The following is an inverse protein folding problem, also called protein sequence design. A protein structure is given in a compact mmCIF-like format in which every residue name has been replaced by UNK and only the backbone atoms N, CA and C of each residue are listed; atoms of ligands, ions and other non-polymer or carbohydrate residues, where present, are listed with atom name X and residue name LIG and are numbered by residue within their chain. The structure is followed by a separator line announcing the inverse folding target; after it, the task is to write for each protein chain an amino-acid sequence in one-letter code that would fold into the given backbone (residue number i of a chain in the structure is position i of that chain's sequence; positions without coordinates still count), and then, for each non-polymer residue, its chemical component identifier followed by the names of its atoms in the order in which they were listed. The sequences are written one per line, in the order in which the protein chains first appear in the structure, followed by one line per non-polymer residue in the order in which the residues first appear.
data_IF_229897077886
#
_entry.id   IF_229897077886
#
_cell.length_a   1.000
_cell.length_b   1.000
_cell.length_c   1.000
_cell.angle_alpha   90.00
_cell.angle_beta   90.00
_cell.angle_gamma   90.00
#
_symmetry.space_group_name_H-M   'P 1'
#
loop_
_entity.id
_entity.type
_entity.pdbx_description
1 polymer ?
#
# COMPACT_ATOMS: atom_id res chain seq x y z
N UNK A 1 0.84 1.67 -55.57
CA UNK A 1 0.33 2.74 -56.56
C UNK A 1 1.00 3.85 -56.53
N UNK A 2 1.81 3.95 -57.13
CA UNK A 2 2.77 5.49 -57.51
C UNK A 2 1.20 6.87 -57.11
N UNK A 3 1.56 7.32 -56.33
CA UNK A 3 0.50 8.57 -56.37
C UNK A 3 0.45 9.80 -57.80
N UNK A 4 -0.37 10.09 -58.25
CA UNK A 4 -0.47 10.50 -59.83
C UNK A 4 -0.38 12.20 -59.61
N UNK A 5 -0.01 12.92 -59.74
CA UNK A 5 -0.15 14.00 -59.41
C UNK A 5 -1.49 14.34 -59.91
N UNK A 6 -2.13 15.92 -59.42
CA UNK A 6 -3.67 16.39 -59.36
C UNK A 6 -3.34 17.24 -60.69
N UNK A 7 -2.69 17.37 -61.80
CA UNK A 7 -2.00 18.13 -62.97
C UNK A 7 -1.69 16.76 -64.29
N UNK A 8 -2.57 17.19 -65.25
CA UNK A 8 -2.40 16.35 -66.27
C UNK A 8 -0.90 16.50 -67.10
N UNK A 9 -0.21 15.59 -67.70
CA UNK A 9 1.18 15.47 -68.44
C UNK A 9 0.97 16.71 -69.26
N UNK A 10 -0.06 17.01 -70.22
CA UNK A 10 -0.58 18.43 -71.21
C UNK A 10 -0.03 19.30 -70.14
N UNK A 11 -1.00 19.77 -69.36
CA UNK A 11 -0.40 20.88 -68.22
C UNK A 11 0.62 20.74 -67.72
N UNK A 12 1.41 20.12 -67.08
CA UNK A 12 2.93 20.20 -66.76
C UNK A 12 3.68 20.28 -67.84
N UNK A 13 3.23 20.33 -69.50
CA UNK A 13 4.78 20.15 -70.35
C UNK A 13 4.10 21.83 -70.32
N UNK A 14 2.91 23.04 -70.93
CA UNK A 14 2.67 23.54 -70.89
C UNK A 14 3.24 24.37 -69.87
N UNK A 15 2.89 24.42 -68.35
CA UNK A 15 3.49 25.09 -67.37
C UNK A 15 5.43 25.09 -67.00
N UNK A 16 6.22 23.73 -67.76
CA UNK A 16 7.22 24.29 -67.32
C UNK A 16 8.42 24.40 -68.77
N UNK A 17 7.55 24.39 -69.76
CA UNK A 17 8.09 25.25 -70.64
C UNK A 17 7.72 26.92 -70.81
N UNK A 18 6.82 27.20 -70.03
CA UNK A 18 6.87 28.99 -69.93
C UNK A 18 7.35 29.14 -69.29
N UNK A 19 7.42 28.11 -67.74
CA UNK A 19 8.18 28.99 -66.48
C UNK A 19 10.41 28.92 -66.26
N UNK A 20 10.38 30.02 -65.59
CA UNK A 20 11.92 30.43 -65.66
C UNK A 20 12.49 29.71 -64.36
N UNK A 21 11.55 29.31 -63.94
CA UNK A 21 11.83 28.40 -62.59
C UNK A 21 10.96 27.28 -61.75
N UNK A 22 11.91 26.29 -61.53
CA UNK A 22 10.69 25.01 -60.68
C UNK A 22 9.59 25.81 -59.71
N UNK A 23 9.74 27.02 -59.39
CA UNK A 23 8.74 27.08 -58.29
C UNK A 23 7.28 27.99 -59.32
N UNK A 24 8.13 28.67 -60.18
CA UNK A 24 7.08 29.45 -61.60
C UNK A 24 6.43 28.23 -61.73
N UNK A 25 6.97 27.23 -62.53
CA UNK A 25 6.14 25.91 -62.95
C UNK A 25 5.24 25.25 -61.97
N UNK A 26 5.44 25.56 -60.47
CA UNK A 26 4.37 25.09 -59.89
C UNK A 26 3.32 25.96 -59.46
N UNK A 27 3.78 27.14 -59.51
CA UNK A 27 2.72 28.13 -59.63
C UNK A 27 1.75 28.06 -60.38
N UNK A 28 2.06 27.81 -61.97
CA UNK A 28 1.58 28.03 -63.00
C UNK A 28 0.33 26.61 -63.24
N UNK A 29 0.87 25.66 -62.70
CA UNK A 29 0.22 24.33 -61.88
C UNK A 29 -1.13 24.64 -60.92
N UNK A 30 -0.97 25.99 -60.66
CA UNK A 30 -1.72 25.92 -59.45
C UNK A 30 -1.57 25.18 -57.96
N UNK A 31 0.19 24.48 -58.04
CA UNK A 31 0.23 23.70 -56.96
C UNK A 31 1.54 24.76 -56.45
N UNK A 32 1.48 24.35 -55.13
CA UNK A 32 2.34 25.59 -53.85
C UNK A 32 3.86 24.98 -53.93
N UNK A 33 4.56 26.14 -54.22
CA UNK A 33 6.32 25.83 -54.39
C UNK A 33 6.50 25.60 -52.87
N UNK A 34 6.41 24.15 -52.41
CA UNK A 34 6.84 24.02 -51.40
C UNK A 34 7.41 22.37 -51.01
N UNK A 35 7.93 22.11 -49.89
CA UNK A 35 8.41 20.80 -49.81
C UNK A 35 8.49 19.74 -50.95
N UNK A 36 7.93 18.78 -50.59
CA UNK A 36 7.92 17.38 -51.53
C UNK A 36 7.52 18.06 -52.83
N UNK A 37 6.80 18.74 -53.12
CA UNK A 37 6.39 19.46 -54.73
C UNK A 37 7.04 19.47 -55.64
N UNK A 38 8.45 20.34 -55.24
CA UNK A 38 9.73 20.01 -56.18
C UNK A 38 10.30 18.73 -56.26
N UNK A 39 10.30 17.60 -55.80
CA UNK A 39 10.56 16.46 -56.00
C UNK A 39 9.80 15.96 -56.80
N UNK A 40 8.59 15.75 -56.53
CA UNK A 40 7.31 15.38 -57.47
C UNK A 40 7.55 15.98 -58.90
N UNK A 41 7.16 17.82 -58.89
CA UNK A 41 7.03 17.74 -60.93
C UNK A 41 8.71 17.40 -61.01
N UNK A 42 9.75 16.78 -60.39
CA UNK A 42 10.97 16.80 -60.96
C UNK A 42 10.96 15.45 -61.58
N UNK A 43 10.24 14.33 -60.63
CA UNK A 43 10.00 12.86 -61.06
C UNK A 43 9.29 13.22 -62.19
N UNK A 44 8.08 13.66 -62.30
CA UNK A 44 7.11 13.41 -62.91
C UNK A 44 7.25 13.92 -64.42
N UNK A 45 8.41 15.26 -64.59
CA UNK A 45 8.91 15.85 -65.93
C UNK A 45 9.94 14.51 -66.10
N UNK A 46 11.02 14.18 -65.43
CA UNK A 46 11.56 12.65 -66.10
C UNK A 46 10.98 11.87 -66.36
N UNK A 47 9.80 11.49 -65.56
CA UNK A 47 8.93 10.55 -66.21
C UNK A 47 8.23 10.47 -67.45
N UNK A 48 7.65 11.57 -67.43
CA UNK A 48 7.12 12.24 -69.14
C UNK A 48 8.06 12.67 -69.95
N UNK A 49 9.40 12.61 -69.69
CA UNK A 49 10.31 13.38 -70.77
C UNK A 49 10.30 14.52 -71.31
N UNK A 50 9.73 15.35 -70.75
CA UNK A 50 9.07 16.33 -70.91
C UNK A 50 11.02 17.28 -70.41
N UNK A 51 11.04 18.39 -71.72
CA UNK A 51 12.34 18.95 -71.29
C UNK A 51 12.34 19.77 -70.75
N UNK A 52 13.50 20.35 -69.66
CA UNK A 52 13.39 20.99 -69.16
C UNK A 52 14.99 21.48 -68.54
N UNK A 53 15.81 21.73 -69.73
CA UNK A 53 17.13 22.05 -69.56
C UNK A 53 16.94 23.53 -69.58
N UNK A 54 16.29 24.53 -69.97
CA UNK A 54 16.10 25.39 -69.30
C UNK A 54 15.90 26.08 -68.17
N UNK A 55 15.95 24.87 -67.34
CA UNK A 55 15.38 25.28 -65.79
C UNK A 55 16.43 24.73 -64.54
N UNK A 56 16.92 25.57 -63.54
CA UNK A 56 17.91 25.29 -62.50
C UNK A 56 17.84 23.94 -62.12
N UNK A 57 19.20 23.58 -62.26
CA UNK A 57 19.28 22.22 -61.98
C UNK A 57 19.30 22.08 -60.13
N UNK A 58 18.42 21.01 -59.99
CA UNK A 58 18.70 20.68 -58.44
C UNK A 58 19.85 19.97 -57.68
N UNK A 59 20.71 20.90 -56.90
CA UNK A 59 21.44 20.32 -56.33
C UNK A 59 21.41 19.31 -55.03
N UNK A 60 21.18 18.00 -54.96
CA UNK A 60 20.95 17.24 -53.58
C UNK A 60 21.71 17.64 -52.74
N UNK A 61 21.36 17.57 -51.28
CA UNK A 61 21.71 17.74 -50.23
C UNK A 61 22.75 16.24 -50.22
N UNK A 62 23.72 16.34 -49.41
CA UNK A 62 25.15 15.73 -49.42
C UNK A 62 24.59 14.10 -48.96
N UNK A 63 24.73 13.01 -49.75
CA UNK A 63 24.36 11.99 -48.98
C UNK A 63 25.02 11.29 -47.99
N UNK A 64 26.03 12.10 -47.64
CA UNK A 64 26.65 11.29 -46.20
C UNK A 64 26.65 12.60 -44.77
N UNK A 65 27.82 12.20 -44.09
CA UNK A 65 27.28 12.47 -42.51
C UNK A 65 28.40 13.54 -43.05
N UNK A 66 28.77 15.13 -42.25
CA UNK A 66 29.73 15.95 -42.24
C UNK A 66 31.09 15.59 -41.81
N UNK A 67 31.10 14.19 -41.13
CA UNK A 67 32.58 13.87 -40.73
C UNK A 67 32.96 12.80 -41.79
N UNK A 68 34.13 12.37 -42.24
CA UNK A 68 35.14 11.37 -42.43
C UNK A 68 34.75 9.92 -41.68
N UNK A 69 35.48 9.05 -42.19
CA UNK A 69 35.79 7.78 -42.20
C UNK A 69 36.84 7.89 -40.66
N UNK A 70 37.93 8.65 -41.33
CA UNK A 70 39.19 8.83 -40.67
C UNK A 70 38.45 9.84 -38.72
N UNK A 71 38.16 10.69 -39.47
CA UNK A 71 37.79 11.43 -37.92
C UNK A 71 36.81 10.21 -37.25
N UNK A 72 35.55 9.52 -37.87
CA UNK A 72 34.85 8.66 -36.52
C UNK A 72 35.58 7.99 -36.10
N UNK A 73 36.45 7.13 -37.17
CA UNK A 73 37.25 6.28 -36.16
C UNK A 73 38.32 6.81 -34.89
N UNK A 74 38.70 7.62 -35.66
CA UNK A 74 39.85 9.01 -33.95
C UNK A 74 38.87 8.55 -32.88
N UNK A 75 37.99 9.32 -33.47
CA UNK A 75 36.61 9.83 -32.18
C UNK A 75 36.20 8.36 -31.39
N UNK A 76 35.96 7.00 -32.33
CA UNK A 76 35.56 6.34 -31.42
C UNK A 76 36.44 5.77 -30.62
N UNK A 77 37.71 5.17 -31.33
CA UNK A 77 39.02 5.00 -30.71
C UNK A 77 39.26 5.62 -29.72
N UNK A 78 39.21 6.91 -29.36
CA UNK A 78 40.02 7.21 -27.95
C UNK A 78 38.84 7.46 -27.23
N UNK A 79 37.57 7.55 -27.11
CA UNK A 79 36.41 7.69 -26.24
C UNK A 79 35.85 6.21 -25.70
N UNK A 80 35.43 6.37 -24.69
CA UNK A 80 34.30 5.53 -23.75
C UNK A 80 33.50 5.35 -23.84
N UNK A 81 32.61 6.28 -24.81
CA UNK A 81 31.39 6.37 -25.12
C UNK A 81 30.52 7.13 -26.26
N UNK A 82 29.56 6.91 -26.74
CA UNK A 82 29.08 7.60 -28.13
C UNK A 82 28.92 8.64 -28.08
N UNK A 83 28.61 9.43 -26.68
CA UNK A 83 28.64 10.59 -26.06
C UNK A 83 29.95 10.99 -26.08
N UNK A 84 31.28 10.63 -25.82
CA UNK A 84 32.48 11.51 -25.79
C UNK A 84 32.84 11.52 -27.48
N UNK A 85 32.67 10.28 -28.27
CA UNK A 85 33.17 10.15 -29.79
C UNK A 85 32.31 11.57 -30.33
N UNK A 86 31.05 11.84 -30.12
CA UNK A 86 30.07 13.22 -30.44
C UNK A 86 31.14 14.35 -29.66
N UNK A 87 31.31 14.56 -29.08
CA UNK A 87 32.12 15.39 -28.14
C UNK A 87 33.12 15.77 -29.05
N UNK A 88 34.10 14.87 -29.35
CA UNK A 88 35.29 14.99 -29.82
C UNK A 88 35.04 15.12 -31.55
N UNK A 89 34.17 14.75 -31.86
CA UNK A 89 33.68 15.13 -33.30
C UNK A 89 32.92 16.18 -33.24
N UNK A 90 33.00 17.62 -32.61
CA UNK A 90 32.24 18.66 -32.50
C UNK A 90 30.59 19.02 -32.69
N UNK A 91 30.14 17.86 -32.52
CA UNK A 91 28.50 17.28 -32.31
C UNK A 91 27.77 17.28 -30.94
N UNK A 92 26.77 17.94 -31.36
CA UNK A 92 25.94 17.79 -29.84
C UNK A 92 25.15 16.49 -29.97
N UNK A 93 25.70 15.60 -28.44
CA UNK A 93 25.37 14.04 -28.21
C UNK A 93 23.74 13.88 -28.10
N UNK A 94 22.86 14.76 -28.55
CA UNK A 94 21.64 14.31 -28.13
C UNK A 94 20.84 14.68 -29.79
N UNK A 95 19.65 14.53 -29.71
CA UNK A 95 19.42 14.30 -31.38
C UNK A 95 19.27 13.56 -32.15
N UNK A 96 19.43 13.55 -33.34
CA UNK A 96 19.65 12.13 -34.81
C UNK A 96 21.10 12.26 -34.49
N UNK A 97 22.03 12.92 -34.47
CA UNK A 97 23.55 12.46 -34.48
C UNK A 97 23.93 11.37 -33.81
N UNK A 98 23.55 10.65 -32.56
CA UNK A 98 24.40 9.85 -32.04
C UNK A 98 23.60 8.62 -33.12
N UNK A 99 22.34 8.18 -33.75
CA UNK A 99 21.87 7.11 -34.65
C UNK A 99 22.83 7.58 -35.87
N UNK A 100 22.63 9.04 -36.56
CA UNK A 100 23.71 8.82 -37.51
C UNK A 100 24.82 8.26 -37.16
N UNK A 101 26.14 8.92 -36.21
CA UNK A 101 27.34 8.24 -35.43
C UNK A 101 26.95 6.80 -36.03
N UNK A 102 26.30 6.19 -35.25
CA UNK A 102 26.07 4.56 -35.02
C UNK A 102 25.78 3.83 -36.45
N UNK A 103 25.09 4.58 -36.86
CA UNK A 103 24.97 4.01 -38.51
C UNK A 103 26.20 4.19 -39.17
N UNK A 104 26.90 5.07 -39.25
CA UNK A 104 27.89 5.03 -40.34
C UNK A 104 29.50 4.48 -39.81
N UNK A 105 29.70 3.75 -38.27
CA UNK A 105 30.37 3.38 -37.91
C UNK A 105 29.88 1.97 -38.15
N UNK A 106 28.56 1.71 -38.28
CA UNK A 106 28.33 -0.12 -38.44
C UNK A 106 28.52 0.04 -40.09
N UNK A 107 28.07 0.66 -41.03
CA UNK A 107 28.74 0.97 -42.32
C UNK A 107 29.75 0.72 -42.74
N UNK A 108 30.99 1.64 -41.89
CA UNK A 108 32.36 1.54 -42.05
C UNK A 108 32.85 0.26 -40.90
N UNK A 109 32.66 -0.44 -40.28
CA UNK A 109 32.82 -1.60 -39.98
C UNK A 109 34.04 -0.97 -38.53
N UNK A 110 33.85 0.01 -37.56
CA UNK A 110 34.32 0.24 -36.85
C UNK A 110 33.52 -0.20 -35.57
N UNK A 111 34.56 -0.40 -35.45
CA UNK A 111 34.31 -1.41 -33.67
C UNK A 111 34.27 -0.20 -32.69
N UNK A 112 32.95 -0.62 -31.76
CA UNK A 112 33.30 0.30 -30.41
C UNK A 112 32.49 -0.59 -29.26
N UNK A 113 32.96 -1.73 -29.58
CA UNK A 113 33.09 -2.92 -28.14
C UNK A 113 33.50 -2.79 -27.15
N UNK A 114 34.39 -1.58 -26.77
CA UNK A 114 35.22 -0.97 -25.83
C UNK A 114 34.82 -0.07 -25.11
N UNK A 115 33.35 0.17 -25.68
CA UNK A 115 32.28 1.62 -25.24
C UNK A 115 31.49 0.32 -24.13
N UNK A 116 31.56 0.74 -22.53
CA UNK A 116 31.03 0.12 -21.97
C UNK A 116 29.11 0.97 -21.51
N UNK A 117 28.02 0.40 -21.71
CA UNK A 117 26.88 1.59 -21.38
C UNK A 117 26.55 1.70 -19.88
N UNK A 118 27.13 0.77 -19.00
CA UNK A 118 26.91 0.60 -17.85
C UNK A 118 27.94 1.60 -16.76
N UNK A 119 29.28 1.90 -17.59
CA UNK A 119 30.20 2.31 -17.03
C UNK A 119 29.56 3.55 -15.41
N UNK A 120 28.69 4.33 -16.13
CA UNK A 120 28.17 5.43 -15.10
C UNK A 120 27.45 4.92 -14.02
N UNK A 121 26.92 3.72 -14.65
CA UNK A 121 25.91 3.41 -13.60
C UNK A 121 26.58 2.64 -12.57
N UNK A 122 27.81 1.47 -12.90
CA UNK A 122 28.52 1.10 -12.09
C UNK A 122 29.27 1.97 -11.09
N UNK A 123 29.40 3.20 -11.54
CA UNK A 123 30.62 4.24 -10.64
C UNK A 123 29.55 4.31 -9.71
N UNK A 124 27.95 5.04 -10.06
CA UNK A 124 27.48 5.96 -8.92
C UNK A 124 26.93 4.45 -8.09
N UNK A 125 26.75 2.75 -8.43
CA UNK A 125 26.31 2.39 -7.87
C UNK A 125 27.64 2.30 -6.12
N UNK A 126 29.21 2.00 -7.43
CA UNK A 126 30.26 1.97 -6.11
C UNK A 126 30.64 3.34 -5.47
N UNK A 127 29.94 4.20 -5.32
CA UNK A 127 29.56 5.36 -4.67
C UNK A 127 28.40 5.26 -3.69
N UNK A 128 27.59 4.64 -4.01
CA UNK A 128 26.52 4.80 -3.11
C UNK A 128 26.61 3.39 -2.18
N UNK A 129 27.39 2.53 -2.75
CA UNK A 129 27.76 1.17 -1.98
C UNK A 129 29.00 1.08 -0.71
N UNK A 130 29.43 3.18 -0.97
CA UNK A 130 30.92 3.35 0.32
C UNK A 130 30.13 3.50 1.74
N UNK A 131 30.68 2.29 1.98
CA UNK A 131 30.17 2.27 3.70
C UNK A 131 30.75 3.42 4.24
N UNK A 132 29.56 4.15 5.11
CA UNK A 132 29.63 4.85 5.82
C UNK A 132 31.14 4.86 7.22
N UNK A 133 32.08 5.79 7.56
CA UNK A 133 32.78 5.89 7.88
C UNK A 133 31.82 5.10 9.64
N UNK A 134 33.05 4.72 10.54
CA UNK A 134 32.82 4.22 11.90
C UNK A 134 32.23 5.37 12.81
N UNK A 135 33.63 6.03 12.82
CA UNK A 135 33.44 7.62 13.61
C UNK A 135 32.31 8.23 13.50
N UNK A 136 31.28 8.38 12.12
CA UNK A 136 30.38 8.73 11.86
C UNK A 136 29.15 8.05 12.52
N UNK A 137 29.49 6.90 12.72
CA UNK A 137 28.13 5.92 13.51
C UNK A 137 28.54 5.55 14.77
N UNK A 138 29.29 5.98 15.33
CA UNK A 138 29.75 5.47 16.79
C UNK A 138 29.72 6.97 17.49
N UNK A 139 28.56 7.74 17.53
CA UNK A 139 27.72 8.61 18.11
C UNK A 139 26.66 8.88 18.71
N UNK A 140 26.37 9.64 19.65
CA UNK A 140 24.94 10.37 20.40
C UNK A 140 24.63 10.37 18.95
N UNK A 141 23.05 10.14 19.11
CA UNK A 141 22.09 10.47 18.16
C UNK A 141 22.20 9.73 16.74
N UNK A 142 23.08 8.81 16.60
CA UNK A 142 22.97 8.41 15.29
C UNK A 142 22.01 7.43 14.37
N UNK A 143 21.50 8.13 13.56
CA UNK A 143 20.45 7.03 12.78
C UNK A 143 20.71 5.66 12.11
N UNK A 144 21.95 5.66 12.45
CA UNK A 144 22.47 4.07 11.56
C UNK A 144 21.69 2.68 11.99
N UNK A 145 21.37 2.24 11.00
CA UNK A 145 20.92 0.85 11.28
C UNK A 145 21.55 0.22 12.43
N UNK A 146 21.13 -0.13 13.40
CA UNK A 146 21.26 -1.45 14.38
C UNK A 146 21.49 -3.08 13.75
N UNK A 147 20.82 -3.65 12.96
CA UNK A 147 21.26 -4.28 12.58
C UNK A 147 22.11 -4.64 11.81
N UNK A 148 22.64 -3.54 10.64
CA UNK A 148 24.24 -3.28 10.67
C UNK A 148 24.94 -2.69 11.02
N UNK A 149 25.30 -2.43 12.32
CA UNK A 149 25.98 -1.80 13.35
C UNK A 149 26.33 -2.96 13.82
N UNK A 150 25.54 -4.29 14.25
CA UNK A 150 26.61 -4.98 15.09
C UNK A 150 27.44 -5.94 13.70
N UNK A 151 26.99 -6.59 12.74
CA UNK A 151 27.89 -6.88 11.75
C UNK A 151 29.34 -6.00 11.29
N UNK A 152 29.16 -4.51 11.48
CA UNK A 152 30.48 -3.58 11.40
C UNK A 152 31.21 -3.77 12.51
N UNK A 153 30.81 -4.05 13.84
CA UNK A 153 31.80 -3.63 15.04
C UNK A 153 32.27 -4.89 15.21
N UNK A 154 31.57 -5.82 14.43
CA UNK A 154 32.87 -7.68 14.09
C UNK A 154 34.04 -7.03 13.32
N UNK A 155 33.70 -6.66 11.85
CA UNK A 155 34.21 -6.45 10.67
C UNK A 155 35.57 -5.87 10.90
N UNK A 156 35.63 -4.40 11.86
CA UNK A 156 36.42 -3.39 12.25
C UNK A 156 37.48 -3.81 13.81
N UNK A 157 36.51 -5.31 13.91
CA UNK A 157 37.35 -5.88 15.12
C UNK A 157 37.37 -5.10 16.96
N UNK A 158 36.41 -4.25 16.73
CA UNK A 158 36.25 -3.45 18.06
C UNK A 158 35.18 -4.37 19.14
N UNK A 159 34.19 -5.03 19.02
CA UNK A 159 33.61 -6.32 19.39
C UNK A 159 33.61 -7.36 18.43
N UNK A 160 33.87 -8.58 19.63
CA UNK A 160 33.80 -9.85 19.50
C UNK A 160 32.71 -10.29 19.19
N UNK A 161 31.81 -11.99 18.92
CA UNK A 161 31.06 -12.17 18.94
C UNK A 161 30.80 -13.02 20.16
N UNK A 162 31.18 -12.70 21.20
CA UNK A 162 30.71 -13.03 22.45
C UNK A 162 30.43 -12.70 23.61
N UNK A 163 29.39 -12.91 24.21
CA UNK A 163 28.87 -11.76 25.69
C UNK A 163 29.54 -11.45 26.01
N UNK A 164 29.79 -10.21 26.34
CA UNK A 164 30.76 -9.32 27.63
C UNK A 164 30.07 -9.65 29.29
N UNK A 165 29.30 -10.30 29.46
CA UNK A 165 28.52 -10.04 30.85
C UNK A 165 29.21 -11.68 30.90
N UNK A 166 29.01 -13.13 30.23
CA UNK A 166 28.58 -14.23 30.46
C UNK A 166 30.22 -14.91 29.93
N UNK A 167 30.54 -14.58 28.90
CA UNK A 167 31.59 -14.88 27.96
C UNK A 167 30.83 -15.85 26.76
N UNK A 168 29.76 -16.30 27.01
CA UNK A 168 28.79 -17.19 25.77
C UNK A 168 29.06 -16.87 24.27
N UNK A 169 29.63 -17.65 23.70
CA UNK A 169 29.74 -17.58 22.31
C UNK A 169 28.43 -17.45 21.35
N UNK A 170 28.43 -17.89 20.35
CA UNK A 170 27.35 -17.82 19.41
C UNK A 170 26.68 -19.32 19.47
N UNK A 171 27.35 -20.16 20.02
CA UNK A 171 27.16 -21.55 20.09
C UNK A 171 26.37 -22.27 21.49
N UNK A 172 25.27 -22.31 21.69
CA UNK A 172 24.29 -22.57 22.45
C UNK A 172 23.89 -24.09 22.27
N UNK A 173 24.20 -25.17 22.78
CA UNK A 173 23.74 -26.51 23.15
C UNK A 173 23.62 -27.04 21.78
N UNK A 174 24.82 -26.87 21.50
CA UNK A 174 25.12 -27.01 20.09
C UNK A 174 24.22 -26.43 18.72
N UNK A 175 23.72 -25.11 18.90
CA UNK A 175 22.96 -24.96 17.95
C UNK A 175 23.49 -22.99 17.88
N UNK A 176 23.70 -22.30 16.54
CA UNK A 176 23.83 -21.06 16.70
C UNK A 176 22.86 -20.18 17.18
N UNK A 177 23.39 -19.41 18.41
CA UNK A 177 22.32 -18.25 18.87
C UNK A 177 22.74 -16.98 18.73
N UNK A 178 21.82 -16.24 18.36
CA UNK A 178 22.45 -14.96 18.13
C UNK A 178 22.50 -14.00 19.22
N UNK A 179 23.91 -13.65 18.96
CA UNK A 179 23.93 -12.29 20.13
C UNK A 179 23.07 -10.99 19.79
N UNK A 180 22.85 -10.17 21.08
CA UNK A 180 22.52 -8.72 20.74
C UNK A 180 23.06 -8.07 20.98
N UNK A 181 23.15 -6.74 20.30
CA UNK A 181 23.69 -5.47 20.62
C UNK A 181 23.09 -4.64 21.68
N UNK A 182 23.26 -4.33 22.63
CA UNK A 182 22.92 -3.90 23.92
C UNK A 182 23.58 -2.31 23.89
N UNK A 183 22.77 -1.21 24.02
CA UNK A 183 22.76 0.13 24.85
C UNK A 183 23.22 -0.14 26.33
N UNK A 184 24.01 0.34 27.00
CA UNK A 184 24.03 0.53 28.67
C UNK A 184 23.18 1.14 28.87
N UNK A 185 23.01 2.24 28.91
CA UNK A 185 21.82 3.54 29.05
C UNK A 185 20.54 3.44 28.66
N UNK A 186 20.32 2.72 27.62
CA UNK A 186 19.15 2.04 27.00
C UNK A 186 18.20 2.79 25.90
N UNK A 187 19.53 3.84 25.93
CA UNK A 187 19.03 4.65 24.42
C UNK A 187 19.87 4.25 23.31
N UNK A 188 18.46 4.01 22.78
CA UNK A 188 18.24 2.99 21.04
C UNK A 188 19.34 3.95 20.13
N UNK A 189 19.66 5.41 20.41
CA UNK A 189 20.29 5.85 18.90
C UNK A 189 22.11 6.24 19.73
N UNK A 190 22.52 6.16 21.06
CA UNK A 190 23.74 6.40 21.45
C UNK A 190 24.72 4.95 21.15
N UNK A 191 25.51 5.46 19.96
CA UNK A 191 25.90 4.59 19.68
C UNK A 191 27.83 4.54 19.55
N UNK A 192 28.24 5.58 20.62
CA UNK A 192 29.45 5.05 21.68
C UNK A 192 29.55 4.08 21.95
N UNK A 193 31.00 3.84 21.49
CA UNK A 193 31.31 2.25 21.61
C UNK A 193 31.88 1.62 23.06
N UNK A 194 31.58 2.56 23.97
CA UNK A 194 31.66 2.72 25.63
C UNK A 194 29.75 2.70 25.91
N UNK A 195 29.38 2.69 25.39
CA UNK A 195 27.84 2.73 25.57
C UNK A 195 27.08 1.49 25.12
N UNK A 196 28.00 0.69 24.07
CA UNK A 196 27.63 -0.55 23.31
C UNK A 196 28.06 -1.80 23.79
N UNK A 197 27.48 -2.74 24.08
CA UNK A 197 27.75 -3.97 24.85
C UNK A 197 27.14 -5.02 23.59
N UNK A 198 28.22 -6.60 23.57
CA UNK A 198 27.64 -7.40 22.80
C UNK A 198 26.94 -8.90 23.72
N UNK A 199 26.22 -9.14 24.07
CA UNK A 199 25.10 -9.89 25.47
C UNK A 199 24.64 -10.87 24.51
N UNK A 200 24.47 -12.35 25.33
CA UNK A 200 23.97 -13.01 24.78
C UNK A 200 22.24 -12.91 25.63
N UNK A 201 21.23 -13.59 24.92
CA UNK A 201 19.81 -13.38 25.07
C UNK A 201 19.37 -13.62 26.47
N UNK A 202 20.08 -14.46 27.06
CA UNK A 202 20.07 -15.19 28.49
C UNK A 202 20.53 -13.43 29.66
N UNK A 203 21.63 -13.56 29.04
CA UNK A 203 21.80 -11.87 29.80
C UNK A 203 21.61 -10.80 29.79
N UNK A 204 20.68 -10.47 28.12
CA UNK A 204 20.01 -9.56 27.64
C UNK A 204 18.45 -9.48 28.48
N UNK A 205 17.92 -10.46 28.98
CA UNK A 205 16.49 -10.86 29.59
C UNK A 205 16.28 -10.51 31.00
N UNK A 206 17.67 -10.61 32.06
CA UNK A 206 18.13 -10.27 32.84
C UNK A 206 18.50 -7.98 32.96
N UNK A 207 18.47 -7.68 31.95
CA UNK A 207 18.85 -5.68 32.50
C UNK A 207 17.66 -5.37 32.56
N UNK A 208 17.57 -4.36 33.54
CA UNK A 208 16.97 -3.15 33.70
C UNK A 208 16.32 -2.71 32.70
N UNK A 209 17.08 -2.26 31.54
CA UNK A 209 16.81 -1.91 30.49
C UNK A 209 15.69 -3.19 29.36
N UNK A 210 15.56 -4.13 29.49
CA UNK A 210 15.06 -5.26 28.53
C UNK A 210 13.59 -4.75 28.36
N UNK A 211 12.75 -4.97 27.15
CA UNK A 211 11.28 -4.54 26.93
C UNK A 211 11.02 -3.66 27.43
N UNK A 212 11.89 -2.21 27.36
CA UNK A 212 10.92 -1.25 27.87
C UNK A 212 10.57 -1.58 29.68
N UNK A 213 11.58 -2.45 30.39
CA UNK A 213 11.20 -2.35 31.52
C UNK A 213 11.30 -1.10 32.14
N UNK A 214 12.25 -0.38 32.03
CA UNK A 214 12.58 1.32 32.93
C UNK A 214 11.46 2.20 32.59
N UNK A 215 10.51 2.16 31.62
CA UNK A 215 9.21 2.52 31.40
C UNK A 215 7.96 1.78 31.43
N UNK A 216 8.16 0.71 32.17
CA UNK A 216 6.68 0.48 32.62
C UNK A 216 6.28 0.81 33.80
N UNK A 217 5.88 2.13 34.12
CA UNK A 217 5.56 2.56 35.55
C UNK A 217 4.46 1.43 36.01
N UNK A 218 4.89 0.82 37.07
CA UNK A 218 3.95 -0.21 37.80
C UNK A 218 3.12 1.04 38.52
N UNK A 219 1.52 0.35 37.96
CA UNK A 219 0.84 1.20 38.70
C UNK A 219 0.62 0.85 40.17
N UNK A 220 0.11 2.03 40.71
CA UNK A 220 -0.19 1.84 41.72
C UNK A 220 -1.40 0.46 42.56
N UNK A 221 -0.78 0.03 43.70
CA UNK A 221 -1.62 -1.05 44.61
C UNK A 221 -3.19 -0.58 44.55
N UNK A 222 -4.31 -1.17 44.26
CA UNK A 222 -5.46 -0.40 44.20
C UNK A 222 -6.19 -1.30 45.34
N UNK A 223 -7.26 -0.47 45.85
CA UNK A 223 -8.51 -1.97 46.58
C UNK A 223 -9.14 -1.82 45.37
N UNK A 224 -9.65 -3.04 45.67
CA UNK A 224 -11.12 -3.91 45.17
C UNK A 224 -11.98 -2.86 45.40
N UNK A 225 -12.78 -2.53 44.61
CA UNK A 225 -14.29 -1.72 44.60
C UNK A 225 -15.36 -2.64 45.13
N UNK A 226 -15.02 -3.92 45.71
CA UNK A 226 -16.05 -4.61 45.91
C UNK A 226 -15.80 -5.37 47.48
N UNK A 227 -14.40 -5.73 47.16
CA UNK A 227 -13.75 -6.95 49.20
C UNK A 227 -12.98 -5.80 49.89
N UNK A 228 -12.66 -4.25 49.00
CA UNK A 228 -11.99 -3.56 49.87
C UNK A 228 -10.28 -4.65 49.87
N UNK A 229 -10.27 -5.64 48.94
CA UNK A 229 -8.68 -6.17 49.08
C UNK A 229 -7.91 -5.32 48.09
N UNK A 230 -6.46 -5.14 48.47
CA UNK A 230 -5.39 -4.81 47.89
C UNK A 230 -4.73 -5.58 46.47
N UNK A 231 -4.97 -5.08 45.52
CA UNK A 231 -4.44 -5.64 43.98
C UNK A 231 -3.38 -5.02 43.32
N UNK A 232 -2.87 -5.37 42.26
CA UNK A 232 -1.75 -4.61 41.19
C UNK A 232 -2.58 -4.64 40.14
N UNK A 233 -3.58 -3.43 39.60
CA UNK A 233 -4.18 -3.58 38.58
C UNK A 233 -3.11 -3.55 37.21
N UNK A 234 -3.56 -4.09 36.27
CA UNK A 234 -3.33 -4.45 34.87
C UNK A 234 -3.26 -3.39 34.08
N UNK A 235 -4.38 -2.67 34.08
CA UNK A 235 -4.62 -1.39 32.92
C UNK A 235 -5.59 -0.38 33.90
N UNK A 236 -5.13 0.95 33.72
CA UNK A 236 -5.71 2.40 34.23
C UNK A 236 -7.32 2.37 34.72
N UNK A 237 -8.06 1.42 34.26
CA UNK A 237 -9.40 1.64 34.57
C UNK A 237 -9.82 -0.03 35.59
N UNK A 238 -9.00 -0.40 35.50
CA UNK A 238 -8.65 -1.90 36.37
C UNK A 238 -9.53 -1.85 38.35
N UNK A 239 -10.48 -2.30 38.22
CA UNK A 239 -11.37 -2.04 39.61
C UNK A 239 -11.74 -2.80 40.41
N UNK A 240 -11.64 -4.50 40.08
CA UNK A 240 -11.50 -5.65 40.70
C UNK A 240 -10.48 -6.16 40.75
N UNK A 241 -10.07 -6.88 42.21
CA UNK A 241 -8.97 -7.77 42.37
C UNK A 241 -9.16 -9.18 41.78
N UNK A 242 -10.64 -9.47 41.46
CA UNK A 242 -11.17 -10.86 40.77
C UNK A 242 -11.88 -10.27 39.85
N UNK A 243 -11.81 -11.80 38.65
CA UNK A 243 -13.30 -11.62 38.10
C UNK A 243 -14.51 -12.19 38.86
N UNK A 244 -13.92 -13.08 40.20
CA UNK A 244 -15.65 -12.96 41.17
C UNK A 244 -16.17 -11.46 41.67
N UNK A 245 -15.05 -10.44 41.69
CA UNK A 245 -15.53 -9.33 42.24
C UNK A 245 -16.12 -8.22 41.22
N UNK A 246 -15.56 -8.81 40.37
CA UNK A 246 -16.55 -8.08 38.93
C UNK A 246 -17.94 -8.73 38.17
N UNK A 247 -17.76 -9.58 38.82
CA UNK A 247 -18.83 -10.33 38.00
C UNK A 247 -20.18 -9.95 39.54
N UNK A 248 -19.69 -9.80 40.38
CA UNK A 248 -20.93 -9.61 41.69
C UNK A 248 -21.62 -8.64 41.54
N UNK A 249 -21.63 -7.77 40.91
CA UNK A 249 -22.43 -6.21 40.88
C UNK A 249 -23.83 -6.51 41.56
N UNK A 250 -24.30 -5.90 41.91
CA UNK A 250 -25.94 -6.11 42.43
C UNK A 250 -26.46 -5.09 41.59
N UNK A 251 -27.32 -5.96 40.46
CA UNK A 251 -28.29 -5.85 39.41
C UNK A 251 -29.89 -4.78 40.62
N UNK A 252 -29.38 -4.15 41.57
CA UNK A 252 -30.65 -3.73 42.02
C UNK A 252 -30.59 -1.65 41.33
N UNK A 253 -31.16 -2.12 39.94
CA UNK A 253 -31.58 -0.27 39.50
C UNK A 253 -32.92 -0.22 40.10
N UNK A 254 -33.02 0.92 40.60
CA UNK A 254 -34.49 1.55 40.33
C UNK A 254 -34.59 2.19 39.02
N UNK A 255 -36.04 1.45 38.83
CA UNK A 255 -36.58 2.02 37.36
C UNK A 255 -36.54 2.91 37.10
N UNK A 256 -36.11 3.68 35.71
CA UNK A 256 -36.14 5.51 35.67
C UNK A 256 -37.22 5.82 34.16
N UNK A 257 -38.37 5.76 34.54
CA UNK A 257 -39.16 5.65 33.78
C UNK A 257 -38.97 7.07 32.63
N UNK A 258 -38.53 7.81 33.31
CA UNK A 258 -38.41 9.43 32.34
C UNK A 258 -37.12 8.99 31.34
N UNK A 259 -36.30 7.89 31.50
CA UNK A 259 -35.19 7.40 30.25
C UNK A 259 -35.96 6.61 29.29
N UNK A 260 -37.02 6.40 29.38
CA UNK A 260 -37.79 5.28 28.10
C UNK A 260 -37.93 6.38 26.87
N UNK A 261 -37.83 5.80 25.85
CA UNK A 261 -37.67 6.17 24.18
C UNK A 261 -39.17 5.98 24.07
N UNK A 262 -39.73 5.21 24.15
CA UNK A 262 -41.06 4.85 24.00
C UNK A 262 -42.18 4.53 24.85
N UNK A 263 -43.15 5.47 24.69
CA UNK A 263 -44.58 5.28 25.57
C UNK A 263 -44.92 4.42 25.77
N UNK A 264 -45.17 3.26 27.03
CA UNK A 264 -45.77 2.19 27.37
C UNK A 264 -47.36 1.96 27.16
N UNK A 265 -48.09 0.91 26.15
CA UNK A 265 -49.31 1.02 26.59
C UNK A 265 -49.82 0.33 27.78
N UNK A 266 -51.07 0.60 28.20
CA UNK A 266 -51.71 0.22 29.67
C UNK A 266 -51.17 -1.51 29.84
N UNK A 267 -51.93 -1.70 30.86
CA UNK A 267 -51.48 -3.74 30.93
C UNK A 267 -52.40 -4.28 30.00
N UNK A 268 -53.62 -3.89 30.37
CA UNK A 268 -54.91 -4.94 29.93
C UNK A 268 -54.81 -4.80 28.20
N UNK A 269 -54.67 -3.72 28.14
CA UNK A 269 -54.34 -3.30 26.62
C UNK A 269 -53.19 -3.91 25.65
N UNK A 270 -52.05 -4.19 26.14
CA UNK A 270 -51.07 -4.52 26.50
C UNK A 270 -51.11 -6.49 26.18
N UNK A 271 -52.03 -7.13 26.94
CA UNK A 271 -52.22 -8.03 27.06
C UNK A 271 -53.49 -8.53 25.86
N UNK A 272 -53.95 -7.98 25.61
CA UNK A 272 -55.40 -8.04 24.45
C UNK A 272 -54.57 -7.80 23.01
N UNK A 273 -53.49 -7.02 22.85
CA UNK A 273 -52.36 -7.10 21.69
C UNK A 273 -51.70 -8.16 21.38
N UNK A 274 -51.18 -8.92 22.37
CA UNK A 274 -50.16 -10.03 22.61
C UNK A 274 -51.29 -11.36 22.47
N UNK A 275 -52.20 -11.34 22.74
CA UNK A 275 -53.33 -12.52 22.82
C UNK A 275 -53.46 -12.36 21.27
N UNK A 276 -54.00 -11.27 20.81
CA UNK A 276 -54.20 -11.25 19.34
C UNK A 276 -53.35 -11.21 18.33
N UNK A 277 -51.87 -10.75 18.47
CA UNK A 277 -50.64 -10.65 17.34
C UNK A 277 -49.95 -11.64 17.58
N UNK A 278 -49.49 -12.02 18.96
CA UNK A 278 -48.29 -12.42 19.62
C UNK A 278 -47.31 -11.43 19.71
N UNK A 279 -46.21 -11.87 20.53
CA UNK A 279 -45.07 -10.93 21.17
C UNK A 279 -44.53 -10.32 19.94
N UNK A 280 -44.01 -10.94 18.90
CA UNK A 280 -43.51 -10.05 17.85
C UNK A 280 -43.75 -9.17 16.86
N UNK A 281 -45.15 -9.24 16.52
CA UNK A 281 -46.36 -8.26 15.96
C UNK A 281 -46.41 -7.02 17.04
N UNK A 282 -46.78 -7.71 18.41
CA UNK A 282 -46.85 -6.02 19.59
C UNK A 282 -45.80 -5.37 19.59
N UNK A 283 -44.40 -5.70 19.50
CA UNK A 283 -43.53 -5.35 19.41
C UNK A 283 -43.08 -4.56 18.64
N UNK A 284 -43.37 -5.00 16.84
CA UNK A 284 -43.21 -4.22 15.78
C UNK A 284 -43.89 -2.67 15.95
N UNK A 285 -45.31 -3.06 16.33
CA UNK A 285 -46.38 -2.06 16.42
C UNK A 285 -45.55 -0.64 17.53
N UNK A 286 -45.32 -1.00 18.49
CA UNK A 286 -44.61 -0.45 19.76
C UNK A 286 -43.52 0.15 19.12
N UNK A 287 -42.66 -0.32 18.39
CA UNK A 287 -41.25 -0.06 17.66
C UNK A 287 -40.13 -0.74 18.87
N UNK A 288 -40.42 -1.62 19.62
CA UNK A 288 -39.47 -2.63 20.20
C UNK A 288 -39.20 -3.63 19.98
N UNK A 289 -38.34 -4.48 20.75
CA UNK A 289 -38.15 -5.87 20.69
C UNK A 289 -39.01 -6.71 21.67
N UNK A 290 -39.28 -7.93 20.87
CA UNK A 290 -39.82 -8.95 21.93
C UNK A 290 -39.82 -9.12 23.13
N UNK A 291 -38.62 -9.22 23.26
CA UNK A 291 -37.69 -8.96 24.51
C UNK A 291 -38.03 -8.04 25.74
N UNK A 292 -38.01 -6.59 25.32
CA UNK A 292 -38.87 -5.83 25.66
C UNK A 292 -40.23 -5.72 25.78
N UNK A 293 -41.25 -6.27 25.13
CA UNK A 293 -42.46 -6.38 25.83
C UNK A 293 -43.02 -7.22 27.03
N UNK A 294 -42.14 -8.59 26.65
CA UNK A 294 -41.93 -9.38 28.19
C UNK A 294 -41.52 -8.91 29.36
N UNK A 295 -40.41 -8.02 29.01
CA UNK A 295 -39.72 -7.19 30.42
C UNK A 295 -40.95 -6.02 30.88
N UNK A 296 -41.65 -5.45 29.93
CA UNK A 296 -43.01 -4.81 30.52
C UNK A 296 -44.09 -5.93 30.84
N UNK A 297 -44.17 -6.77 30.12
CA UNK A 297 -45.44 -7.86 30.77
C UNK A 297 -44.88 -8.16 32.55
N UNK A 298 -43.44 -8.70 32.31
CA UNK A 298 -43.06 -8.87 33.66
C UNK A 298 -42.84 -7.60 34.87
N UNK A 299 -42.48 -6.01 34.39
CA UNK A 299 -42.10 -5.21 35.37
C UNK A 299 -44.43 -5.14 35.83
N UNK A 300 -45.24 -4.95 34.76
CA UNK A 300 -46.88 -5.24 35.18
C UNK A 300 -47.47 -6.04 35.73
N UNK A 301 -46.34 -7.39 36.06
CA UNK A 301 -47.20 -8.19 36.80
C UNK A 301 -46.23 -8.38 38.54
N UNK A 302 -45.17 -7.74 38.29
CA UNK A 302 -44.52 -7.19 39.50
C UNK A 302 -45.18 -6.11 40.15
N UNK A 303 -45.36 -4.95 39.76
CA UNK A 303 -46.23 -3.68 40.17
C UNK A 303 -47.69 -4.11 40.66
N UNK A 304 -48.52 -5.18 39.78
CA UNK A 304 -49.60 -5.39 40.34
C UNK A 304 -49.54 -6.37 41.52
N UNK A 305 -48.70 -7.18 41.80
CA UNK A 305 -48.28 -8.20 43.49
C UNK A 305 -47.96 -6.94 44.14
N UNK A 306 -47.44 -6.52 44.06
CA UNK A 306 -46.91 -5.40 44.89
C UNK A 306 -48.46 -4.74 45.52
N UNK A 307 -49.32 -4.32 44.45
CA UNK A 307 -49.94 -3.37 44.96
C UNK A 307 -51.34 -4.28 45.37
N UNK A 308 -51.01 -5.98 45.39
CA UNK A 308 -51.90 -6.76 45.83
C UNK A 308 -51.69 -7.41 47.21
N UNK A 309 -50.35 -6.60 47.61
CA UNK A 309 -49.42 -6.93 48.89
C UNK A 309 -48.64 -8.49 48.83
N UNK A 310 -48.32 -9.14 47.69
CA UNK A 310 -47.93 -10.45 46.97
C UNK A 310 -46.05 -10.46 46.95
N UNK A 311 -45.66 -11.07 47.36
CA UNK A 311 -44.04 -10.89 47.15
C UNK A 311 -43.83 -11.37 45.54
N UNK A 312 -43.16 -9.93 44.80
CA UNK A 312 -43.04 -9.94 43.32
C UNK A 312 -42.15 -11.25 42.78
N UNK A 313 -41.28 -11.65 43.69
CA UNK A 313 -39.97 -12.70 43.80
C UNK A 313 -41.13 -13.87 43.64
N UNK A 314 -42.04 -13.91 43.85
CA UNK A 314 -43.04 -15.69 44.01
C UNK A 314 -44.23 -15.41 42.54
N UNK A 315 -44.33 -14.06 42.34
CA UNK A 315 -45.44 -14.19 41.23
C UNK A 315 -44.98 -15.25 39.86
N UNK A 316 -45.87 -16.06 39.22
CA UNK A 316 -45.28 -17.31 38.34
C UNK A 316 -45.80 -16.26 36.81
N UNK A 317 -44.94 -15.35 36.46
CA UNK A 317 -44.40 -14.62 35.74
C UNK A 317 -44.74 -15.91 33.98
N UNK A 318 -45.26 -15.75 33.02
CA UNK A 318 -45.60 -16.72 32.19
C UNK A 318 -44.50 -16.69 31.45
N UNK A 319 -43.94 -17.80 31.21
CA UNK A 319 -42.14 -17.63 30.37
C UNK A 319 -43.23 -18.36 28.84
N UNK A 320 -43.87 -18.04 28.54
CA UNK A 320 -44.12 -18.08 27.08
C UNK A 320 -42.87 -18.21 26.07
N UNK A 321 -41.81 -19.10 25.81
CA UNK A 321 -40.98 -19.53 25.09
C UNK A 321 -41.77 -20.01 23.57
N UNK A 322 -41.42 -19.67 22.72
CA UNK A 322 -42.02 -19.82 21.71
C UNK A 322 -41.99 -21.17 21.25
N UNK A 323 -42.65 -21.38 20.02
CA UNK A 323 -43.51 -20.88 18.65
C UNK A 323 -45.17 -20.80 18.78
N UNK A 324 -46.02 -19.49 18.31
CA UNK A 324 -47.10 -19.77 18.29
C UNK A 324 -47.32 -20.13 16.61
N UNK A 325 -47.70 -21.38 16.44
CA UNK A 325 -48.39 -21.96 15.28
C UNK A 325 -49.99 -21.72 15.63
N UNK A 326 -50.44 -20.78 14.86
CA UNK A 326 -52.02 -20.85 14.47
C UNK A 326 -52.77 -22.21 15.03
N UNK A 327 -53.09 -22.46 16.08
CA UNK A 327 -54.33 -23.81 15.85
C UNK A 327 -55.38 -23.19 14.88
N UNK A 328 -55.39 -24.56 13.29
CA UNK A 328 -56.59 -24.38 12.72
C UNK A 328 -57.52 -25.07 14.18
N UNK A 329 -58.72 -24.82 13.67
CA UNK A 329 -59.78 -25.68 14.27
C UNK A 329 -59.92 -27.24 13.54
N UNK A 330 -59.43 -27.68 12.63
CA UNK A 330 -59.06 -29.43 12.68
C UNK A 330 -58.59 -30.16 13.70
N UNK A 331 -58.02 -30.09 14.54
CA UNK A 331 -56.94 -30.53 15.34
C UNK A 331 -58.37 -31.06 16.36
N UNK A 332 -59.15 -30.62 17.02
CA UNK A 332 -60.11 -31.04 17.89
C UNK A 332 -60.85 -32.63 17.28
N UNK A 333 -60.43 -33.59 16.20
CA UNK A 333 -61.29 -34.30 15.93
C UNK A 333 -60.89 -35.41 15.44
N UNK A 334 -59.40 -35.76 15.82
CA UNK A 334 -58.57 -36.67 15.61
C UNK A 334 -57.83 -37.18 17.03
N UNK A 335 -58.45 -37.06 18.62
CA UNK A 335 -57.80 -37.47 19.35
C UNK A 335 -58.28 -38.10 20.54
N UNK A 336 -59.59 -38.49 20.04
CA UNK A 336 -60.22 -39.39 21.16
C UNK A 336 -60.54 -40.61 20.87
N UNK A 337 -59.49 -41.76 20.16
CA UNK A 337 -59.83 -42.85 20.08
C UNK A 337 -58.50 -43.67 19.95
N UNK A 338 -58.12 -44.10 20.67
CA UNK A 338 -56.79 -45.46 21.12
C UNK A 338 -56.09 -45.16 22.36
N UNK A 339 -56.24 -45.75 23.52
CA UNK A 339 -55.71 -46.66 24.55
C UNK A 339 -56.66 -46.91 25.26
N UNK A 340 -57.78 -47.90 24.97
CA UNK A 340 -58.00 -49.09 25.60
C UNK A 340 -57.13 -50.50 25.28
N UNK A 341 -56.50 -50.86 25.95
CA UNK A 341 -55.71 -52.35 26.12
C UNK A 341 -54.24 -51.42 26.08
N UNK A 342 -53.87 -51.61 27.43
CA UNK A 342 -52.26 -52.99 28.16
C UNK A 342 -52.43 -52.34 29.49
N UNK A 343 -52.63 -53.53 30.57
CA UNK A 343 -52.13 -53.03 31.88
C UNK A 343 -53.20 -52.89 33.16
#
# INVERSE_FOLDING_TARGET
MPWKPSYTKEDAAEALSAAESWADALRRLGVSPYGKNFSTIRKWAARWEIDTTHLPPHRPRRAGPRFTELQAREAITRSRSWTEALRRLGYCPTGGNPQTLKAWAHRWKISADHFDPWAANREALRRANQPIPLDEILVEGSTYSRSNLKPRLYQAGLKRPICEICGQGEIWRGRRMGLILDHVNGTRNDNRIENIRIICPNCAATLDTHCGRKARTIPPVRNCALCGGEFPPRYSGHRYCSRACGSRWKRQGVPQPGGRKVERPPYAKLLEEIDREGYLATARRCGVSDNAIRKWVRQYERERALNEGRDPANVKIRTRTWPNRRRHQSDISAGGEELANAA
#
